data_IF_290294146640
#
_entry.id   IF_290294146640
#
_cell.length_a   1.000
_cell.length_b   1.000
_cell.length_c   1.000
_cell.angle_alpha   90.00
_cell.angle_beta   90.00
_cell.angle_gamma   90.00
#
_symmetry.space_group_name_H-M   'P 1'
#
loop_
_entity.id
_entity.type
_entity.pdbx_description
1 polymer ?
#
# COMPACT_ATOMS: atom_id res chain seq x y z
N UNK A 1 65.02 -10.83 21.96
CA UNK A 1 64.11 -9.99 21.83
C UNK A 1 64.02 -10.30 20.02
N UNK A 2 62.30 -10.59 20.28
CA UNK A 2 61.78 -10.67 19.00
C UNK A 2 60.22 -10.16 18.89
N UNK A 3 60.11 -8.55 18.38
CA UNK A 3 59.19 -8.10 18.54
C UNK A 3 58.07 -8.48 17.57
N UNK A 4 56.64 -8.65 17.75
CA UNK A 4 55.44 -9.22 16.95
C UNK A 4 55.23 -8.12 15.79
N UNK A 5 54.30 -9.02 15.24
CA UNK A 5 53.58 -8.43 14.16
C UNK A 5 52.38 -9.31 13.90
N UNK A 6 51.58 -8.63 14.49
CA UNK A 6 49.90 -9.61 14.34
C UNK A 6 49.43 -8.57 13.25
N UNK A 7 49.29 -8.62 12.37
CA UNK A 7 48.94 -8.34 11.23
C UNK A 7 47.09 -8.53 11.35
N UNK A 8 46.47 -7.75 12.01
CA UNK A 8 44.97 -8.03 12.38
C UNK A 8 44.22 -7.16 11.35
N UNK A 9 43.85 -8.38 10.14
CA UNK A 9 42.72 -7.84 9.30
C UNK A 9 41.37 -7.58 9.50
N UNK A 10 41.27 -6.06 9.89
CA UNK A 10 39.83 -5.83 9.82
C UNK A 10 38.75 -6.14 8.79
N UNK A 11 38.68 -6.99 8.39
CA UNK A 11 37.65 -7.60 7.64
C UNK A 11 36.19 -6.37 7.73
N UNK A 12 36.25 -5.07 7.13
CA UNK A 12 34.78 -4.18 7.11
C UNK A 12 33.87 -5.14 6.88
N UNK A 13 33.36 -5.65 7.39
CA UNK A 13 31.75 -6.53 6.70
C UNK A 13 30.81 -5.37 6.56
N UNK A 14 30.68 -5.10 5.13
CA UNK A 14 30.21 -4.08 4.62
C UNK A 14 28.92 -4.53 4.94
N UNK A 15 27.94 -3.74 5.78
CA UNK A 15 26.41 -3.59 6.42
C UNK A 15 25.77 -3.44 4.82
N UNK A 16 25.60 -4.49 4.20
CA UNK A 16 24.56 -4.44 3.03
C UNK A 16 23.19 -4.44 3.63
N UNK A 17 22.52 -2.46 3.51
CA UNK A 17 21.34 -2.32 4.38
C UNK A 17 20.11 -2.84 2.93
N UNK A 18 19.77 -3.84 2.92
CA UNK A 18 18.58 -4.10 2.79
C UNK A 18 17.49 -3.58 2.86
N UNK A 19 17.02 -2.55 2.29
CA UNK A 19 15.40 -1.93 2.67
C UNK A 19 14.32 -2.75 1.60
N UNK A 20 13.07 -2.81 2.93
CA UNK A 20 11.64 -2.95 1.86
C UNK A 20 11.53 -1.73 0.56
N UNK A 21 10.89 -1.88 -0.46
CA UNK A 21 10.56 -0.90 -1.65
C UNK A 21 9.36 -1.69 -2.21
N UNK A 22 8.27 -0.64 -2.49
CA UNK A 22 7.51 -1.29 -3.69
C UNK A 22 7.59 -0.54 -4.90
N UNK A 23 6.61 -1.48 -5.92
CA UNK A 23 7.34 -0.31 -7.40
C UNK A 23 5.92 -0.16 -7.30
N UNK A 24 5.98 1.48 -8.21
CA UNK A 24 5.09 2.24 -8.31
C UNK A 24 4.64 2.35 -9.73
N UNK A 25 5.36 1.64 -10.81
CA UNK A 25 5.08 1.38 -11.96
C UNK A 25 5.53 0.33 -12.81
N UNK A 26 5.07 -0.88 -13.68
CA UNK A 26 5.94 -1.75 -13.83
C UNK A 26 7.49 -1.32 -13.96
N UNK A 27 8.20 -2.29 -13.89
CA UNK A 27 9.57 -1.95 -14.13
C UNK A 27 10.24 -3.27 -14.69
N UNK A 28 11.38 -3.19 -15.39
CA UNK A 28 12.21 -3.80 -15.75
C UNK A 28 13.04 -4.61 -15.19
N UNK A 29 13.13 -5.61 -14.55
CA UNK A 29 14.40 -6.63 -13.76
C UNK A 29 15.33 -6.73 -15.02
N UNK A 30 16.57 -6.24 -14.75
CA UNK A 30 17.68 -6.60 -15.70
C UNK A 30 19.06 -6.83 -15.10
N UNK A 31 19.66 -7.60 -15.93
CA UNK A 31 20.91 -8.24 -15.70
C UNK A 31 22.07 -7.88 -15.21
N UNK A 32 22.20 -5.96 -15.47
CA UNK A 32 23.23 -5.47 -15.01
C UNK A 32 22.42 -4.04 -14.53
N UNK A 33 22.97 -3.40 -13.93
CA UNK A 33 22.75 -1.64 -13.56
C UNK A 33 22.86 -0.66 -14.59
N UNK A 34 22.17 -1.12 -15.30
CA UNK A 34 22.19 -0.03 -17.13
C UNK A 34 20.83 -0.39 -17.65
N UNK A 35 20.54 0.81 -18.18
CA UNK A 35 19.50 0.80 -19.16
C UNK A 35 19.33 -0.10 -20.33
N UNK A 36 20.99 -0.34 -20.91
CA UNK A 36 21.13 -1.36 -21.91
C UNK A 36 21.59 -2.37 -22.01
N UNK A 37 21.11 -3.17 -20.63
CA UNK A 37 21.36 -4.81 -20.01
C UNK A 37 19.95 -5.45 -20.26
N UNK A 38 19.98 -6.23 -20.98
CA UNK A 38 19.01 -7.82 -20.96
C UNK A 38 17.82 -7.38 -19.68
N UNK A 39 17.07 -7.40 -20.52
CA UNK A 39 15.79 -7.38 -19.26
C UNK A 39 15.38 -8.99 -19.32
N UNK A 40 15.75 -9.82 -17.95
CA UNK A 40 15.13 -11.03 -17.24
C UNK A 40 13.50 -10.93 -17.30
N UNK A 41 13.12 -10.02 -16.49
CA UNK A 41 11.59 -10.10 -16.51
C UNK A 41 11.19 -8.21 -15.96
N UNK A 42 9.76 -8.02 -16.13
CA UNK A 42 9.09 -6.92 -15.92
C UNK A 42 8.48 -7.34 -14.83
N UNK A 43 8.92 -6.61 -13.68
CA UNK A 43 8.25 -6.81 -12.16
C UNK A 43 6.51 -5.93 -12.57
N UNK A 44 5.63 -6.37 -12.25
CA UNK A 44 4.34 -5.65 -12.19
C UNK A 44 4.45 -4.62 -11.04
N UNK A 45 3.35 -3.20 -11.56
CA UNK A 45 3.49 -2.20 -10.46
C UNK A 45 2.64 -2.92 -9.08
N UNK A 46 2.95 -2.12 -7.58
CA UNK A 46 2.17 -2.76 -6.62
C UNK A 46 3.19 -3.75 -6.03
N UNK A 47 4.17 -4.33 -6.70
CA UNK A 47 5.21 -5.50 -5.59
C UNK A 47 6.29 -5.20 -5.06
N UNK A 48 6.15 -5.97 -3.86
CA UNK A 48 6.96 -5.84 -2.81
C UNK A 48 8.16 -6.32 -3.28
N UNK A 49 9.56 -6.16 -2.94
CA UNK A 49 10.28 -6.27 -2.91
C UNK A 49 11.58 -6.15 -2.06
N UNK A 50 12.81 -7.01 -1.48
CA UNK A 50 13.86 -6.31 -1.17
C UNK A 50 14.82 -6.09 -1.81
N UNK A 51 15.18 -4.61 -1.14
CA UNK A 51 16.12 -3.97 -2.16
C UNK A 51 17.14 -3.50 -1.60
N UNK A 52 18.50 -3.76 -2.24
CA UNK A 52 18.99 -2.93 -1.76
C UNK A 52 19.95 -2.15 -3.00
N UNK A 53 19.86 -0.88 -2.64
CA UNK A 53 20.47 0.60 -3.51
C UNK A 53 21.54 0.95 -3.93
N UNK A 54 22.34 1.35 -5.26
CA UNK A 54 23.69 1.76 -5.14
C UNK A 54 23.20 2.92 -6.05
N UNK A 55 23.37 4.21 -5.24
CA UNK A 55 23.05 5.15 -6.74
C UNK A 55 21.52 5.12 -7.43
N UNK A 56 21.58 5.07 -8.78
CA UNK A 56 20.28 4.84 -9.51
C UNK A 56 19.54 3.58 -9.35
N UNK A 57 20.46 2.52 -9.44
CA UNK A 57 19.96 1.37 -9.26
C UNK A 57 19.87 0.40 -7.88
N UNK A 58 19.10 -0.20 -8.28
CA UNK A 58 18.70 -1.29 -6.44
C UNK A 58 18.93 -2.54 -7.08
N UNK A 59 19.72 -3.59 -6.40
CA UNK A 59 19.73 -5.31 -6.66
C UNK A 59 18.41 -5.66 -6.19
N UNK A 60 18.31 -6.85 -6.48
CA UNK A 60 17.03 -7.71 -6.17
C UNK A 60 16.55 -8.93 -6.59
N UNK A 61 15.63 -9.76 -6.11
CA UNK A 61 15.64 -11.03 -6.06
C UNK A 61 14.05 -10.76 -7.21
N UNK A 62 13.71 -11.24 -8.00
CA UNK A 62 12.01 -11.37 -8.50
C UNK A 62 12.15 -12.86 -9.22
N UNK A 63 11.42 -13.52 -8.06
CA UNK A 63 11.00 -14.87 -8.98
C UNK A 63 11.54 -15.91 -8.92
N UNK A 64 13.24 -15.75 -7.97
CA UNK A 64 14.13 -16.68 -8.16
C UNK A 64 15.01 -15.48 -8.90
N UNK A 65 14.84 -15.00 -9.46
CA UNK A 65 16.09 -14.55 -10.54
C UNK A 65 16.49 -12.96 -9.74
N UNK A 66 18.22 -12.73 -9.70
CA UNK A 66 18.86 -11.80 -9.22
C UNK A 66 18.99 -11.00 -10.36
N UNK A 67 18.51 -9.40 -10.01
CA UNK A 67 18.87 -8.67 -11.23
C UNK A 67 18.54 -6.84 -10.66
N UNK A 68 19.07 -6.20 -11.23
CA UNK A 68 18.88 -4.58 -10.82
C UNK A 68 17.73 -3.84 -11.41
N UNK A 69 16.85 -3.01 -11.00
CA UNK A 69 15.63 -2.83 -10.82
C UNK A 69 16.17 -0.56 -11.01
N UNK A 70 15.31 -0.37 -11.77
CA UNK A 70 15.32 1.68 -11.52
C UNK A 70 15.09 2.06 -10.07
N UNK A 71 15.84 3.04 -9.25
CA UNK A 71 15.41 3.21 -7.89
C UNK A 71 14.23 4.66 -8.26
N UNK A 72 14.24 5.06 -9.23
CA UNK A 72 12.94 5.60 -9.73
C UNK A 72 11.70 5.25 -9.51
N UNK A 73 11.24 3.85 -10.23
CA UNK A 73 10.16 3.10 -10.30
C UNK A 73 10.11 2.40 -8.90
N UNK A 74 10.89 2.43 -7.81
CA UNK A 74 10.56 2.03 -6.93
C UNK A 74 10.40 3.04 -5.51
N UNK A 75 9.42 2.91 -4.64
CA UNK A 75 9.35 3.45 -3.23
C UNK A 75 9.89 2.88 -2.13
N UNK A 76 10.77 3.27 -1.39
CA UNK A 76 11.20 2.70 -0.32
C UNK A 76 10.10 2.57 0.81
N UNK A 77 9.42 1.78 1.30
CA UNK A 77 8.76 1.44 2.68
C UNK A 77 9.78 1.46 3.38
N UNK A 78 9.57 2.44 4.51
CA UNK A 78 10.00 1.92 5.68
C UNK A 78 8.98 2.34 6.98
N UNK A 79 7.67 2.18 6.14
CA UNK A 79 6.45 2.16 6.89
C UNK A 79 5.99 0.35 7.42
N UNK A 80 6.24 0.07 8.20
CA UNK A 80 5.24 -0.82 8.98
C UNK A 80 3.73 -0.01 8.81
N UNK A 81 3.08 -0.34 7.76
CA UNK A 81 1.56 -0.32 8.04
C UNK A 81 1.01 -0.47 9.38
N UNK A 82 0.30 0.23 10.06
CA UNK A 82 -0.31 -0.22 11.09
C UNK A 82 -1.48 -0.87 10.60
N UNK A 83 -1.60 -2.06 11.34
CA UNK A 83 -2.68 -3.18 10.90
C UNK A 83 -3.75 -2.71 11.05
N UNK A 84 -4.27 -2.47 9.79
CA UNK A 84 -5.13 -1.17 9.51
C UNK A 84 -6.48 -1.82 11.10
N UNK A 85 -7.00 -1.57 11.68
CA UNK A 85 -7.64 -2.14 12.82
C UNK A 85 -9.14 -2.15 11.74
N UNK A 86 -9.65 -3.21 11.47
CA UNK A 86 -10.53 -3.38 10.67
C UNK A 86 -11.64 -2.35 10.71
N UNK A 87 -11.67 -1.96 9.62
CA UNK A 87 -12.89 -0.70 9.39
C UNK A 87 -13.98 -1.70 9.90
N UNK A 88 -14.31 -0.70 10.63
CA UNK A 88 -15.28 -1.92 11.69
C UNK A 88 -16.55 -1.65 10.08
N UNK A 89 -16.92 -3.26 10.41
CA UNK A 89 -18.31 -3.33 9.24
C UNK A 89 -19.16 -1.95 9.69
N UNK A 90 -19.78 -1.19 8.78
CA UNK A 90 -20.33 -0.10 8.28
C UNK A 90 -21.87 -0.74 8.94
N UNK A 91 -22.09 -0.30 9.86
CA UNK A 91 -23.30 -0.95 10.53
C UNK A 91 -24.16 -1.93 9.69
N UNK A 92 -24.29 -2.87 9.24
CA UNK A 92 -25.38 -3.62 8.78
C UNK A 92 -26.91 -2.75 8.75
N UNK A 93 -27.74 -2.49 7.57
CA UNK A 93 -28.32 -1.70 8.26
C UNK A 93 -29.45 -2.42 9.11
N UNK A 94 -29.59 -2.06 10.13
CA UNK A 94 -30.40 -2.35 11.04
C UNK A 94 -31.63 -1.98 10.56
N UNK A 95 -32.99 -2.71 10.41
CA UNK A 95 -33.85 -2.69 9.68
C UNK A 95 -34.83 -1.80 9.87
N UNK A 96 -34.85 -0.20 10.44
CA UNK A 96 -35.14 0.49 10.91
C UNK A 96 -36.19 1.32 9.86
N UNK A 97 -37.76 0.84 9.39
CA UNK A 97 -38.66 1.56 9.01
C UNK A 97 -39.18 2.45 9.65
N UNK A 98 -39.64 4.04 8.58
CA UNK A 98 -39.94 4.98 8.88
C UNK A 98 -41.24 4.65 7.91
N UNK A 99 -42.54 4.69 8.31
CA UNK A 99 -43.90 4.94 7.56
C UNK A 99 -44.15 6.20 6.62
N UNK A 100 -43.44 6.93 6.78
CA UNK A 100 -43.29 8.54 6.25
C UNK A 100 -42.51 9.41 6.94
N UNK A 101 -42.03 10.75 6.38
CA UNK A 101 -41.22 11.56 6.33
C UNK A 101 -41.40 12.23 7.95
N UNK A 102 -42.94 12.01 7.71
CA UNK A 102 -43.66 12.27 9.85
C UNK A 102 -42.91 11.73 10.78
N UNK A 103 -42.97 10.02 10.90
CA UNK A 103 -42.54 9.37 11.44
C UNK A 103 -41.16 9.46 11.40
N UNK A 104 -40.18 9.61 10.97
CA UNK A 104 -38.96 9.91 10.67
C UNK A 104 -38.34 11.19 11.25
N UNK A 105 -39.04 12.40 11.16
CA UNK A 105 -38.88 13.28 11.90
C UNK A 105 -39.30 13.35 13.51
N UNK A 106 -40.87 12.37 13.78
CA UNK A 106 -40.62 12.49 15.47
C UNK A 106 -39.84 11.05 15.98
N UNK A 107 -39.30 10.49 15.23
CA UNK A 107 -38.68 9.86 15.76
C UNK A 107 -36.86 10.45 15.68
N UNK A 108 -36.79 11.75 15.19
CA UNK A 108 -35.11 12.39 15.47
C UNK A 108 -34.36 12.12 14.26
N UNK A 109 -35.30 11.40 13.40
CA UNK A 109 -33.80 10.91 12.51
C UNK A 109 -33.88 11.31 10.80
N UNK A 110 -34.70 12.42 10.73
CA UNK A 110 -34.28 13.12 9.50
C UNK A 110 -33.70 14.24 9.76
N UNK A 111 -32.95 14.66 8.49
CA UNK A 111 -32.65 14.46 7.22
C UNK A 111 -32.34 12.63 7.42
N UNK A 112 -32.50 11.56 6.73
CA UNK A 112 -31.98 10.67 6.02
C UNK A 112 -30.89 10.54 5.19
N UNK A 113 -29.87 10.21 4.70
CA UNK A 113 -28.98 10.54 3.66
C UNK A 113 -29.42 8.64 3.41
N UNK A 114 -28.81 8.18 2.59
CA UNK A 114 -28.57 6.84 1.50
C UNK A 114 -27.90 6.04 2.27
N UNK A 115 -28.31 5.11 2.25
CA UNK A 115 -27.23 4.03 3.46
C UNK A 115 -26.98 4.22 4.76
N UNK A 116 -28.27 4.96 5.29
CA UNK A 116 -28.55 4.88 6.62
C UNK A 116 -29.68 3.94 6.53
N UNK A 117 -29.65 3.71 7.82
CA UNK A 117 -31.16 2.93 8.74
C UNK A 117 -32.21 3.78 8.27
N UNK A 118 -33.38 3.23 7.55
CA UNK A 118 -34.15 4.23 7.86
C UNK A 118 -33.90 4.95 6.17
N UNK A 119 -33.21 4.77 5.57
CA UNK A 119 -33.23 4.99 4.06
C UNK A 119 -34.52 4.52 3.29
N UNK A 120 -34.79 5.25 2.31
CA UNK A 120 -35.68 4.55 0.87
C UNK A 120 -35.61 5.79 0.18
N UNK A 121 -35.86 5.49 -0.96
CA UNK A 121 -36.00 6.32 -2.12
C UNK A 121 -37.60 6.66 -2.36
N UNK A 122 -38.80 6.27 -1.35
CA UNK A 122 -40.00 6.52 -1.87
C UNK A 122 -40.04 7.87 -0.52
N UNK A 123 -39.27 8.04 0.23
CA UNK A 123 -39.24 9.06 1.21
C UNK A 123 -38.25 10.18 0.59
N UNK A 124 -37.23 9.89 -0.36
CA UNK A 124 -36.73 10.80 -0.85
C UNK A 124 -37.32 11.28 -2.52
N UNK A 125 -37.92 12.51 -2.22
CA UNK A 125 -38.88 13.40 -3.14
C UNK A 125 -38.34 13.47 -4.52
N UNK A 126 -37.04 13.60 -4.52
CA UNK A 126 -36.61 14.56 -5.85
C UNK A 126 -35.39 13.80 -5.64
N UNK A 127 -35.25 12.78 -5.25
CA UNK A 127 -33.93 11.47 -5.74
C UNK A 127 -32.60 11.95 -5.47
N UNK A 128 -31.93 12.78 -4.39
CA UNK A 128 -31.22 13.65 -4.67
C UNK A 128 -30.20 12.64 -3.61
N UNK A 129 -30.46 11.56 -2.88
CA UNK A 129 -29.80 10.65 -1.96
C UNK A 129 -30.28 11.39 -0.37
N UNK A 130 -31.07 12.31 -0.22
CA UNK A 130 -31.60 12.69 0.89
C UNK A 130 -32.82 12.40 1.02
N UNK A 131 -33.46 12.04 2.17
CA UNK A 131 -34.66 11.56 2.83
C UNK A 131 -35.33 12.48 3.46
N UNK A 132 -36.42 12.86 3.85
CA UNK A 132 -37.46 13.42 4.13
C UNK A 132 -36.59 14.94 4.89
N UNK A 133 -36.26 15.81 4.00
CA UNK A 133 -36.08 16.75 3.75
C UNK A 133 -37.26 18.37 3.71
#
# INVERSE_FOLDING_TARGET
MRKASILLALTLCSTAWAATAVTTNPVNLRRAASTSAPILATIPKNTLLTVACQGQWCRTTYRGQGGYVSKSLTQATSRSVPLAAPTAPSRAPSTVYYASCAAARAAGAAPISAGQPGYRARLDRDNDGVACE
#
